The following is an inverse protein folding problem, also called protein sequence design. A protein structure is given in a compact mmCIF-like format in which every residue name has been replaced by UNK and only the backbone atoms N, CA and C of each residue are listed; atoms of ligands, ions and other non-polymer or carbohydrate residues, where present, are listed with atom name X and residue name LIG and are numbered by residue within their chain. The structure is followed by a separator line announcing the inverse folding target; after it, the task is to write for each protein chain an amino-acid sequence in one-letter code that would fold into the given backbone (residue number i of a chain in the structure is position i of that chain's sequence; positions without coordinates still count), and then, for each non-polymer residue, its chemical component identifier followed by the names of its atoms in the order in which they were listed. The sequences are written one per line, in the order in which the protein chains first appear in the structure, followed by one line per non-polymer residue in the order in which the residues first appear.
data_IF_915607298280
#
_entry.id   IF_915607298280
#
_cell.length_a   1.000
_cell.length_b   1.000
_cell.length_c   1.000
_cell.angle_alpha   90.00
_cell.angle_beta   90.00
_cell.angle_gamma   90.00
#
_symmetry.space_group_name_H-M   'P 1'
#
loop_
_entity.id
_entity.type
_entity.pdbx_description
1 polymer ?
#
# COMPACT_ATOMS: atom_id res chain seq x y z
N UNK A 1 -22.56 -17.39 -24.64
CA UNK A 1 -24.08 -17.33 -24.76
C UNK A 1 -24.37 -18.09 -23.65
N UNK A 2 -24.04 -19.33 -23.23
CA UNK A 2 -24.01 -20.16 -22.05
C UNK A 2 -24.52 -19.60 -20.79
N UNK A 3 -23.96 -18.59 -20.12
CA UNK A 3 -24.37 -17.75 -19.22
C UNK A 3 -25.77 -17.15 -19.17
N UNK A 4 -25.61 -16.55 -20.41
CA UNK A 4 -26.95 -16.48 -20.66
C UNK A 4 -28.34 -16.75 -20.52
N UNK A 5 -28.31 -18.07 -21.21
CA UNK A 5 -29.33 -19.18 -21.76
C UNK A 5 -29.50 -20.11 -19.81
N UNK A 6 -28.40 -19.97 -19.43
CA UNK A 6 -28.43 -20.71 -18.11
C UNK A 6 -29.09 -19.47 -16.99
N UNK A 7 -28.91 -18.67 -17.08
CA UNK A 7 -29.48 -17.21 -16.57
C UNK A 7 -31.30 -17.10 -17.01
N UNK A 8 -31.78 -17.47 -18.36
CA UNK A 8 -32.93 -16.98 -18.62
C UNK A 8 -34.31 -18.22 -18.37
N UNK A 9 -33.23 -19.59 -18.10
CA UNK A 9 -34.02 -20.68 -18.13
C UNK A 9 -33.97 -21.52 -16.64
N UNK A 10 -32.94 -20.84 -15.76
CA UNK A 10 -33.09 -21.18 -14.15
C UNK A 10 -33.27 -19.78 -13.51
N UNK A 11 -33.38 -18.88 -14.00
CA UNK A 11 -33.00 -17.78 -13.17
C UNK A 11 -32.30 -17.50 -12.27
N UNK A 12 -30.91 -17.98 -12.18
CA UNK A 12 -29.37 -18.41 -11.08
C UNK A 12 -28.64 -18.86 -12.55
N UNK A 13 -27.21 -18.03 -11.59
CA UNK A 13 -26.25 -18.87 -12.67
C UNK A 13 -24.95 -19.20 -11.30
N UNK A 14 -24.23 -20.25 -11.67
CA UNK A 14 -23.45 -20.48 -9.84
C UNK A 14 -21.92 -19.46 -10.29
N UNK A 15 -21.76 -19.21 -9.43
CA UNK A 15 -20.50 -18.00 -8.98
C UNK A 15 -19.14 -18.93 -10.00
N UNK A 16 -18.83 -20.26 -9.65
CA UNK A 16 -17.97 -20.96 -10.66
C UNK A 16 -18.01 -20.99 -12.18
N UNK A 17 -19.26 -20.53 -12.55
CA UNK A 17 -19.45 -20.77 -13.76
C UNK A 17 -18.95 -19.00 -14.57
N UNK A 18 -18.39 -18.36 -13.58
CA UNK A 18 -18.22 -17.19 -14.39
C UNK A 18 -15.97 -17.50 -14.20
N UNK A 19 -15.89 -17.40 -15.09
CA UNK A 19 -14.35 -16.99 -15.53
C UNK A 19 -13.66 -16.08 -16.08
N UNK A 20 -12.19 -15.77 -15.73
CA UNK A 20 -11.68 -14.49 -16.52
C UNK A 20 -11.98 -14.40 -18.06
N UNK A 21 -12.30 -15.39 -18.91
CA UNK A 21 -12.73 -15.50 -20.19
C UNK A 21 -14.22 -15.38 -20.35
N UNK A 22 -15.48 -15.51 -19.91
CA UNK A 22 -16.00 -15.29 -19.77
C UNK A 22 -16.82 -14.13 -19.51
N UNK A 23 -16.40 -13.85 -18.01
CA UNK A 23 -17.24 -12.72 -17.44
C UNK A 23 -17.39 -11.52 -18.00
N UNK A 24 -16.47 -10.43 -18.36
CA UNK A 24 -16.86 -9.78 -19.41
C UNK A 24 -18.07 -9.48 -20.43
N UNK A 25 -17.65 -10.59 -21.24
CA UNK A 25 -18.75 -10.99 -22.43
C UNK A 25 -20.15 -11.29 -22.07
N UNK A 26 -20.12 -12.17 -20.79
CA UNK A 26 -21.15 -12.05 -19.96
C UNK A 26 -22.62 -11.03 -19.41
N UNK A 27 -21.44 -9.96 -18.88
CA UNK A 27 -21.97 -8.73 -18.26
C UNK A 27 -22.24 -7.60 -19.61
N UNK A 28 -21.93 -7.71 -20.49
CA UNK A 28 -22.42 -6.99 -21.92
C UNK A 28 -23.39 -7.40 -22.38
N UNK A 29 -23.49 -9.32 -22.76
CA UNK A 29 -24.65 -9.71 -22.87
C UNK A 29 -26.23 -9.81 -22.36
N UNK A 30 -25.71 -9.49 -20.59
CA UNK A 30 -26.61 -9.30 -19.33
C UNK A 30 -26.82 -7.77 -19.87
N UNK A 31 -26.30 -6.51 -19.96
CA UNK A 31 -26.67 -5.46 -20.24
C UNK A 31 -27.51 -5.50 -21.64
N UNK A 32 -27.26 -6.05 -22.72
CA UNK A 32 -27.90 -5.45 -24.07
C UNK A 32 -29.15 -6.41 -23.78
N UNK A 33 -29.16 -7.58 -23.24
CA UNK A 33 -30.39 -8.15 -23.04
C UNK A 33 -31.13 -7.76 -21.81
N UNK A 34 -30.79 -6.82 -21.40
CA UNK A 34 -31.41 -5.98 -20.03
C UNK A 34 -31.66 -7.15 -19.01
N UNK A 35 -31.16 -7.87 -18.70
CA UNK A 35 -31.14 -9.09 -17.65
C UNK A 35 -30.44 -8.01 -16.60
N UNK A 36 -31.14 -7.06 -16.07
CA UNK A 36 -30.53 -6.55 -14.45
C UNK A 36 -29.80 -7.13 -13.57
N UNK A 37 -30.81 -8.24 -12.94
CA UNK A 37 -30.67 -9.29 -12.00
C UNK A 37 -29.23 -10.31 -12.03
N UNK A 38 -29.23 -10.50 -13.40
CA UNK A 38 -27.80 -11.04 -14.31
C UNK A 38 -26.17 -10.07 -13.74
N UNK A 39 -26.83 -8.56 -14.61
CA UNK A 39 -25.42 -7.74 -13.85
C UNK A 39 -25.44 -8.05 -12.96
N UNK A 40 -26.67 -7.32 -11.95
CA UNK A 40 -26.24 -7.36 -10.29
C UNK A 40 -25.39 -8.36 -9.47
N UNK A 41 -25.51 -9.57 -10.50
CA UNK A 41 -25.12 -11.19 -9.96
C UNK A 41 -23.42 -11.20 -10.27
N UNK A 42 -23.34 -10.66 -11.61
CA UNK A 42 -21.61 -10.41 -11.87
C UNK A 42 -21.17 -9.74 -11.17
N UNK A 43 -21.40 -8.25 -11.02
CA UNK A 43 -20.98 -7.01 -10.12
C UNK A 43 -20.71 -7.94 -8.45
N UNK A 44 -21.52 -8.22 -8.10
CA UNK A 44 -21.28 -8.64 -6.65
C UNK A 44 -20.28 -9.99 -6.35
N UNK A 45 -20.52 -10.71 -7.42
CA UNK A 45 -19.64 -11.86 -7.62
C UNK A 45 -18.05 -11.26 -7.62
N UNK A 46 -17.61 -10.23 -8.88
CA UNK A 46 -16.88 -9.61 -8.66
C UNK A 46 -16.33 -8.75 -7.37
N UNK A 47 -16.93 -8.60 -6.58
CA UNK A 47 -16.67 -7.69 -5.41
C UNK A 47 -16.50 -9.24 -3.90
N UNK A 48 -16.78 -10.01 -4.58
CA UNK A 48 -16.50 -11.27 -3.34
C UNK A 48 -15.69 -12.31 -3.80
N UNK A 49 -15.55 -12.76 -4.85
CA UNK A 49 -14.82 -13.81 -4.84
C UNK A 49 -13.57 -14.17 -5.43
N UNK A 50 -12.70 -14.87 -5.49
CA UNK A 50 -11.40 -14.93 -5.70
C UNK A 50 -11.43 -14.68 -7.11
N UNK A 51 -12.00 -14.51 -7.78
CA UNK A 51 -12.10 -13.74 -9.52
C UNK A 51 -11.16 -12.80 -9.50
N UNK A 52 -11.73 -12.00 -9.04
CA UNK A 52 -10.77 -10.55 -9.14
C UNK A 52 -9.43 -10.70 -8.54
N UNK A 53 -9.42 -10.99 -7.17
CA UNK A 53 -7.98 -11.28 -6.68
C UNK A 53 -7.07 -11.81 -7.51
N UNK A 54 -7.85 -13.17 -8.24
CA UNK A 54 -6.13 -13.02 -9.10
C UNK A 54 -5.90 -13.14 -10.20
N UNK A 55 -7.12 -12.81 -10.61
CA UNK A 55 -7.85 -11.94 -12.71
C UNK A 55 -8.28 -10.59 -12.93
N UNK A 56 -8.04 -9.58 -11.91
CA UNK A 56 -8.91 -8.53 -12.03
C UNK A 56 -7.39 -7.98 -13.29
N UNK A 57 -6.39 -8.14 -13.71
CA UNK A 57 -5.71 -7.44 -14.57
C UNK A 57 -5.81 -8.04 -16.25
N UNK A 58 -6.50 -8.97 -16.30
CA UNK A 58 -6.81 -9.74 -17.20
C UNK A 58 -8.22 -9.79 -17.76
N UNK A 59 -9.14 -9.39 -16.41
CA UNK A 59 -10.74 -8.56 -16.51
C UNK A 59 -10.27 -7.04 -17.00
N UNK A 60 -9.46 -6.42 -16.82
CA UNK A 60 -8.95 -4.88 -16.47
C UNK A 60 -8.56 -4.75 -18.31
N UNK A 61 -7.57 -5.79 -18.72
CA UNK A 61 -7.45 -5.39 -20.03
C UNK A 61 -8.46 -6.16 -20.76
N UNK A 62 -9.20 -6.89 -20.65
CA UNK A 62 -10.62 -7.42 -21.44
C UNK A 62 -11.64 -6.53 -21.41
N UNK A 63 -12.03 -6.19 -20.46
CA UNK A 63 -12.81 -4.57 -20.81
C UNK A 63 -12.16 -3.63 -21.51
N UNK A 64 -11.32 -3.36 -21.11
CA UNK A 64 -10.71 -1.62 -21.89
C UNK A 64 -10.47 -1.63 -23.57
N UNK A 65 -10.70 -3.15 -24.37
CA UNK A 65 -10.59 -3.39 -25.57
C UNK A 65 -11.73 -2.56 -25.83
N UNK A 66 -13.09 -2.50 -25.02
CA UNK A 66 -14.31 -2.12 -25.25
C UNK A 66 -14.32 -0.24 -25.45
N UNK A 67 -15.06 0.47 -26.26
CA UNK A 67 -15.30 1.95 -26.22
C UNK A 67 -16.18 1.70 -24.78
N UNK A 68 -15.66 2.75 -23.89
CA UNK A 68 -16.08 3.01 -22.18
C UNK A 68 -15.87 4.37 -21.97
N UNK A 69 -16.93 4.55 -21.32
CA UNK A 69 -16.72 5.49 -20.51
C UNK A 69 -16.07 5.62 -18.93
N UNK A 70 -15.41 6.84 -18.20
CA UNK A 70 -15.29 6.41 -16.76
C UNK A 70 -16.01 6.39 -15.91
N UNK A 71 -17.15 6.28 -16.70
CA UNK A 71 -18.63 6.68 -15.44
C UNK A 71 -18.95 5.08 -15.70
N UNK A 72 -18.43 3.44 -16.30
CA UNK A 72 -18.52 2.55 -16.17
C UNK A 72 -18.09 2.11 -14.75
N UNK A 73 -19.37 1.31 -14.36
CA UNK A 73 -19.26 0.44 -12.89
C UNK A 73 -17.91 -0.46 -12.78
N UNK A 74 -18.03 -1.34 -13.83
CA UNK A 74 -17.46 -2.48 -13.47
C UNK A 74 -16.07 -2.15 -13.98
N UNK A 75 -16.05 -1.53 -15.22
CA UNK A 75 -14.16 -0.51 -15.09
C UNK A 75 -13.80 -0.20 -13.60
N UNK A 76 -14.74 0.88 -13.15
CA UNK A 76 -14.24 1.01 -11.79
C UNK A 76 -13.91 0.20 -10.87
N UNK A 77 -14.48 -0.58 -10.75
CA UNK A 77 -14.25 -1.97 -10.15
C UNK A 77 -12.89 -2.45 -10.28
N UNK A 78 -12.51 -2.86 -11.54
CA UNK A 78 -12.01 -3.43 -12.08
C UNK A 78 -10.41 -2.65 -11.63
N UNK A 79 -10.72 -1.23 -12.01
CA UNK A 79 -9.99 -0.07 -11.57
C UNK A 79 -9.15 -0.31 -10.23
N UNK A 80 -10.29 -0.15 -9.32
CA UNK A 80 -9.91 0.14 -7.84
C UNK A 80 -9.06 -1.11 -7.25
N UNK A 81 -9.81 -2.48 -8.10
CA UNK A 81 -9.02 -4.27 -7.48
C UNK A 81 -7.13 -3.99 -8.05
N UNK A 82 -7.14 -3.31 -9.01
CA UNK A 82 -5.69 -3.25 -9.78
C UNK A 82 -4.95 -2.42 -8.96
N UNK A 83 -5.69 -1.31 -8.69
CA UNK A 83 -4.88 -0.08 -8.10
C UNK A 83 -3.88 -0.47 -6.60
N UNK A 84 -4.36 -1.31 -5.96
CA UNK A 84 -3.99 -2.24 -4.63
C UNK A 84 -2.87 -3.27 -4.95
N UNK A 85 -3.16 -3.32 -6.20
CA UNK A 85 -1.93 -4.19 -6.85
C UNK A 85 -0.59 -3.83 -6.66
N UNK A 86 0.53 -4.30 -6.44
CA UNK A 86 1.77 -3.43 -7.13
C UNK A 86 2.17 -3.86 -8.42
N UNK A 87 2.68 -3.36 -9.28
CA UNK A 87 2.51 -3.38 -10.71
C UNK A 87 3.82 -4.64 -11.22
N UNK A 88 4.86 -4.70 -9.68
CA UNK A 88 5.50 -5.17 -9.85
C UNK A 88 5.55 -6.40 -9.82
N UNK A 89 4.56 -6.84 -9.44
CA UNK A 89 4.06 -7.98 -8.55
C UNK A 89 2.82 -8.67 -10.14
N UNK A 90 2.56 -7.88 -11.30
CA UNK A 90 1.58 -7.99 -11.94
C UNK A 90 2.83 -8.96 -13.19
N UNK A 91 2.67 -9.85 -13.70
CA UNK A 91 3.24 -10.28 -14.87
C UNK A 91 3.10 -9.91 -16.27
N UNK A 92 3.95 -9.33 -16.73
CA UNK A 92 4.07 -9.07 -18.18
C UNK A 92 3.02 -9.96 -19.03
N UNK A 93 2.08 -9.39 -19.63
CA UNK A 93 1.22 -10.25 -20.60
C UNK A 93 -0.43 -10.31 -19.61
N UNK A 94 -0.73 -9.96 -18.66
CA UNK A 94 -1.44 -9.85 -17.66
C UNK A 94 -2.17 -8.55 -18.06
N UNK A 95 -1.59 -7.70 -18.04
CA UNK A 95 -2.08 -6.28 -18.60
C UNK A 95 -1.85 -5.87 -19.73
N UNK A 96 -2.65 -5.49 -19.94
CA UNK A 96 -2.40 -4.87 -21.54
C UNK A 96 -2.06 -3.02 -21.36
N UNK A 97 -1.83 -2.53 -22.37
CA UNK A 97 -1.03 -1.03 -22.54
C UNK A 97 -2.39 0.04 -22.36
N UNK A 98 -3.58 -0.88 -23.26
CA UNK A 98 -5.41 0.02 -22.96
C UNK A 98 -5.60 0.00 -21.53
N UNK A 99 -5.54 -1.44 -20.83
CA UNK A 99 -6.17 -1.61 -19.80
C UNK A 99 -4.81 -0.90 -18.49
N UNK A 100 -3.68 -0.65 -18.91
CA UNK A 100 -2.85 0.04 -17.53
C UNK A 100 -3.04 1.54 -18.39
N UNK A 101 -3.29 1.98 -19.49
CA UNK A 101 -3.98 3.38 -19.65
C UNK A 101 -5.09 3.54 -18.50
N UNK A 102 -6.24 2.47 -19.02
CA UNK A 102 -7.36 3.44 -17.69
C UNK A 102 -7.16 3.10 -16.50
N UNK A 103 -6.30 1.74 -16.11
CA UNK A 103 -5.75 2.02 -14.23
C UNK A 103 -5.37 3.71 -14.23
N UNK A 104 -4.37 3.70 -15.15
CA UNK A 104 -3.85 5.27 -14.86
C UNK A 104 -4.35 6.35 -15.25
N UNK A 105 -5.47 6.77 -16.09
CA UNK A 105 -6.12 7.59 -15.78
C UNK A 105 -7.60 7.79 -15.20
N UNK A 106 -8.14 6.46 -14.46
CA UNK A 106 -9.04 7.06 -13.93
C UNK A 106 -8.28 7.56 -12.36
N UNK A 107 -7.13 6.57 -11.62
CA UNK A 107 -6.35 7.16 -10.69
C UNK A 107 -5.06 8.31 -11.00
N UNK A 108 -5.02 8.90 -11.66
CA UNK A 108 -4.38 10.87 -12.02
C UNK A 108 -5.18 11.44 -11.26
N UNK A 109 -4.40 12.17 -10.52
CA UNK A 109 -4.73 13.44 -9.77
C UNK A 109 -5.99 12.62 -8.50
N UNK A 110 -6.32 11.57 -8.61
CA UNK A 110 -7.81 11.27 -7.96
C UNK A 110 -7.09 10.55 -6.22
N UNK A 111 -7.90 11.34 -5.21
CA UNK A 111 -7.74 10.37 -3.93
C UNK A 111 -8.37 9.14 -3.78
N UNK A 112 -7.63 7.98 -4.98
CA UNK A 112 -7.98 6.72 -4.99
C UNK A 112 -6.30 5.82 -4.20
N UNK A 113 -6.76 4.58 -3.48
CA UNK A 113 -5.11 3.67 -3.05
C UNK A 113 -4.98 3.38 -4.35
N UNK A 114 -3.54 3.61 -3.93
CA UNK A 114 -2.68 3.18 -5.18
C UNK A 114 -1.08 2.60 -5.17
N UNK A 115 -1.14 1.41 -5.00
CA UNK A 115 0.15 0.39 -4.20
C UNK A 115 1.68 0.75 -4.59
N UNK A 116 1.48 1.07 -5.42
CA UNK A 116 2.47 1.31 -6.80
C UNK A 116 3.51 2.81 -6.62
N UNK A 117 4.78 3.12 -6.43
CA UNK A 117 5.40 4.02 -6.62
C UNK A 117 5.33 4.45 -8.55
N UNK A 118 5.36 5.71 -8.40
CA UNK A 118 5.63 6.76 -9.67
C UNK A 118 6.59 6.13 -10.51
N UNK A 119 8.02 5.98 -10.00
CA UNK A 119 8.56 4.91 -10.52
C UNK A 119 8.50 3.60 -11.01
N UNK A 120 7.67 3.01 -10.07
CA UNK A 120 7.62 1.95 -10.31
C UNK A 120 6.82 1.50 -11.75
N UNK A 121 5.92 2.68 -11.52
CA UNK A 121 4.82 2.95 -12.94
C UNK A 121 4.73 2.82 -13.84
N UNK A 122 6.35 4.28 -14.36
CA UNK A 122 6.73 3.99 -15.13
C UNK A 122 8.03 3.25 -15.70
N UNK A 123 8.61 2.40 -14.79
CA UNK A 123 9.03 0.84 -15.32
C UNK A 123 8.33 0.13 -15.73
N UNK A 124 7.07 -0.05 -15.26
CA UNK A 124 6.22 -1.21 -15.59
C UNK A 124 5.84 -0.87 -16.96
N UNK A 125 5.37 0.31 -17.30
CA UNK A 125 4.71 0.92 -18.55
C UNK A 125 5.67 1.00 -19.17
N UNK A 126 6.89 1.59 -19.52
CA UNK A 126 8.20 1.29 -20.02
C UNK A 126 8.53 -0.15 -20.81
N UNK A 127 8.78 -0.93 -19.59
CA UNK A 127 8.92 -2.92 -19.82
C UNK A 127 7.44 -3.49 -20.59
N UNK A 128 6.05 -2.60 -20.38
CA UNK A 128 5.27 -3.39 -21.15
C UNK A 128 5.16 -2.57 -22.58
N UNK A 129 5.80 -1.50 -22.72
CA UNK A 129 5.69 -0.72 -24.19
C UNK A 129 6.65 -1.49 -24.73
N UNK A 130 7.84 -1.46 -24.38
CA UNK A 130 8.89 -2.32 -25.32
C UNK A 130 8.73 -3.86 -25.28
N UNK A 131 7.23 -4.89 -24.04
CA UNK A 131 6.99 -6.29 -24.43
C UNK A 131 5.92 -5.97 -25.82
N UNK A 132 6.07 -5.34 -26.44
CA UNK A 132 5.24 -5.07 -27.59
C UNK A 132 6.00 -4.81 -28.61
N UNK A 133 7.42 -4.43 -28.82
CA UNK A 133 7.88 -4.41 -29.46
C UNK A 133 9.12 -5.88 -30.15
N UNK A 134 9.84 -5.89 -28.37
CA UNK A 134 10.32 -7.31 -28.68
C UNK A 134 10.49 -7.88 -27.45
N UNK A 135 11.08 -8.63 -27.22
CA UNK A 135 11.51 -9.74 -26.00
C UNK A 135 12.69 -9.00 -25.60
N UNK A 136 13.69 -8.72 -26.27
CA UNK A 136 15.65 -8.35 -26.50
C UNK A 136 15.06 -6.89 -25.67
N UNK A 137 13.94 -5.64 -26.52
CA UNK A 137 13.67 -4.48 -25.90
C UNK A 137 13.55 -4.78 -24.68
N UNK A 138 12.59 -5.76 -24.55
CA UNK A 138 12.10 -5.93 -22.53
C UNK A 138 13.09 -6.42 -21.92
N UNK A 139 13.92 -7.44 -22.28
CA UNK A 139 14.85 -7.68 -21.35
C UNK A 139 15.84 -6.78 -20.94
N UNK A 140 16.16 -6.22 -22.09
CA UNK A 140 17.23 -4.81 -22.08
C UNK A 140 16.93 -3.89 -20.95
N UNK A 141 15.15 -3.40 -20.93
CA UNK A 141 14.85 -2.60 -20.39
C UNK A 141 14.69 -2.92 -18.78
N UNK A 142 14.01 -4.05 -18.42
CA UNK A 142 14.45 -4.89 -17.22
C UNK A 142 15.65 -4.60 -16.58
N UNK A 143 16.56 -5.03 -17.32
CA UNK A 143 18.01 -4.59 -16.57
C UNK A 143 18.45 -2.85 -16.39
N UNK A 144 18.35 -2.13 -17.52
CA UNK A 144 18.26 -0.53 -16.98
C UNK A 144 17.05 0.00 -16.06
N UNK A 145 16.10 -0.52 -15.61
CA UNK A 145 15.19 -0.02 -14.97
C UNK A 145 15.00 -1.08 -13.66
N UNK A 146 16.14 -0.95 -12.78
CA UNK A 146 15.86 -1.67 -11.76
C UNK A 146 14.72 -1.72 -11.19
N UNK A 147 13.96 -2.50 -9.84
CA UNK A 147 13.39 -2.38 -8.88
C UNK A 147 14.13 -1.20 -7.84
N UNK A 148 12.96 -0.34 -6.93
CA UNK A 148 13.28 0.20 -6.14
C UNK A 148 14.08 -0.33 -4.99
N UNK A 149 13.92 -1.95 -4.62
CA UNK A 149 14.44 -2.88 -3.86
C UNK A 149 15.86 -2.62 -4.09
N UNK A 150 15.66 -2.99 -5.60
CA UNK A 150 17.16 -2.96 -6.04
C UNK A 150 18.56 -1.93 -6.25
N UNK A 151 17.38 -0.40 -6.35
CA UNK A 151 18.23 0.51 -6.11
C UNK A 151 18.78 0.64 -4.83
N UNK A 152 18.44 0.69 -3.88
CA UNK A 152 18.48 0.76 -2.25
C UNK A 152 19.73 -0.26 -2.29
N UNK A 153 20.48 -1.40 -2.98
CA UNK A 153 21.25 -2.23 -3.02
C UNK A 153 22.57 -1.98 -4.03
N UNK A 154 22.17 -0.78 -4.31
CA UNK A 154 23.76 -0.02 -5.46
C UNK A 154 24.16 -0.36 -6.18
N UNK A 155 23.22 -1.21 -6.92
CA UNK A 155 23.25 -1.45 -8.67
C UNK A 155 23.15 -0.08 -9.70
N UNK A 156 24.03 0.19 -9.90
CA UNK A 156 24.22 1.44 -11.26
C UNK A 156 24.37 0.29 -12.43
N UNK A 157 23.07 0.70 -13.26
CA UNK A 157 23.06 -0.09 -14.51
C UNK A 157 24.16 0.93 -15.44
N UNK A 158 24.80 0.22 -15.99
CA UNK A 158 25.88 0.63 -17.57
C UNK A 158 25.20 0.88 -18.66
N UNK A 159 24.94 1.48 -18.88
CA UNK A 159 24.76 1.78 -20.41
C UNK A 159 24.76 0.83 -21.45
N UNK A 160 24.01 0.53 -21.60
CA UNK A 160 23.00 -0.74 -22.80
C UNK A 160 22.30 0.24 -23.99
N UNK A 161 22.71 -0.15 -25.23
CA UNK A 161 22.19 0.39 -26.17
C UNK A 161 20.52 -0.05 -26.21
N UNK A 162 19.41 0.26 -26.38
CA UNK A 162 18.01 0.00 -26.47
C UNK A 162 17.59 0.12 -28.24
N UNK A 163 17.69 -0.58 -28.54
CA UNK A 163 17.08 -1.34 -29.75
C UNK A 163 15.52 -1.17 -29.90
N UNK A 164 15.38 -0.63 -31.25
CA UNK A 164 14.17 -0.15 -31.66
C UNK A 164 13.59 1.12 -30.87
N UNK A 165 14.33 2.14 -30.03
CA UNK A 165 14.14 3.08 -28.86
C UNK A 165 12.88 3.94 -29.72
N UNK A 166 12.63 4.34 -31.15
CA UNK A 166 11.33 5.01 -31.56
C UNK A 166 10.47 4.16 -31.37
N UNK A 167 10.22 3.02 -31.18
CA UNK A 167 8.94 2.02 -31.31
C UNK A 167 8.57 2.22 -30.03
N UNK A 168 9.34 2.03 -29.09
CA UNK A 168 8.91 1.94 -27.62
C UNK A 168 8.53 3.52 -27.20
N UNK A 169 9.09 4.33 -27.48
CA UNK A 169 8.64 5.68 -27.51
C UNK A 169 6.82 5.70 -27.80
N UNK A 170 6.60 5.10 -28.91
CA UNK A 170 5.42 5.18 -29.61
C UNK A 170 4.55 4.91 -28.77
N UNK A 171 4.64 3.09 -27.91
CA UNK A 171 3.71 2.72 -27.45
C UNK A 171 3.80 3.30 -26.48
N UNK A 172 4.90 3.80 -25.21
CA UNK A 172 4.66 4.39 -24.28
C UNK A 172 3.95 5.71 -23.94
N UNK A 173 4.04 6.45 -25.35
CA UNK A 173 3.15 7.62 -25.40
C UNK A 173 2.22 7.79 -24.62
N UNK A 174 1.35 7.05 -24.89
CA UNK A 174 -0.21 7.23 -24.27
C UNK A 174 -0.57 7.28 -23.05
N UNK A 175 1.00 6.77 -21.96
CA UNK A 175 0.83 6.36 -20.53
C UNK A 175 1.51 7.59 -19.85
N UNK A 176 2.96 7.80 -21.00
CA UNK A 176 3.48 8.98 -20.23
C UNK A 176 2.33 10.31 -19.75
N UNK A 177 1.58 10.40 -20.60
CA UNK A 177 0.79 11.74 -19.97
C UNK A 177 0.05 11.49 -18.67
N UNK A 178 0.29 10.31 -17.71
CA UNK A 178 -0.74 10.35 -16.61
C UNK A 178 0.59 10.02 -15.70
N UNK A 179 1.75 9.69 -15.75
CA UNK A 179 2.83 9.77 -14.94
C UNK A 179 3.40 11.18 -14.58
N UNK A 180 3.64 11.08 -13.33
CA UNK A 180 3.41 12.67 -12.41
C UNK A 180 5.40 12.33 -12.44
N UNK A 181 5.92 12.90 -13.13
CA UNK A 181 7.91 12.63 -12.98
C UNK A 181 7.84 13.15 -11.83
N UNK A 182 7.09 14.50 -11.20
CA UNK A 182 8.05 15.38 -10.21
C UNK A 182 7.56 14.48 -8.42
N UNK A 183 6.93 13.12 -8.61
CA UNK A 183 7.19 12.33 -7.30
C UNK A 183 8.51 11.65 -7.92
N UNK A 184 8.79 11.67 -8.34
CA UNK A 184 9.71 10.21 -8.49
C UNK A 184 11.04 11.03 -8.75
N UNK A 185 12.18 10.65 -7.60
CA UNK A 185 13.34 11.24 -6.85
C UNK A 185 14.12 11.32 -8.06
N UNK A 186 14.61 12.95 -7.48
CA UNK A 186 15.47 13.30 -8.92
C UNK A 186 16.93 12.66 -8.95
N UNK A 187 17.53 12.14 -8.14
CA UNK A 187 18.77 11.21 -8.75
C UNK A 187 18.09 10.23 -9.81
N UNK A 188 16.79 9.93 -9.41
CA UNK A 188 16.62 8.49 -10.31
C UNK A 188 15.94 8.89 -11.68
N UNK A 189 15.96 10.10 -11.61
CA UNK A 189 15.50 11.27 -12.95
C UNK A 189 16.53 11.20 -13.26
N UNK A 190 17.96 11.96 -12.86
CA UNK A 190 19.21 12.23 -13.49
C UNK A 190 20.08 10.74 -14.23
N UNK A 191 20.05 9.90 -12.87
CA UNK A 191 21.22 8.48 -13.35
C UNK A 191 20.22 8.03 -14.00
N UNK A 192 18.78 7.91 -14.53
CA UNK A 192 17.88 6.34 -15.20
C UNK A 192 17.39 6.60 -15.91
N UNK A 193 16.44 7.69 -15.85
CA UNK A 193 15.43 8.19 -16.37
C UNK A 193 16.07 8.92 -17.99
N UNK A 194 16.32 10.05 -17.80
CA UNK A 194 16.84 11.18 -18.55
C UNK A 194 17.58 10.46 -19.43
N UNK A 195 18.80 9.96 -18.93
CA UNK A 195 20.26 8.59 -20.00
C UNK A 195 18.86 7.94 -20.90
N UNK A 196 17.83 7.32 -20.74
CA UNK A 196 17.02 6.10 -21.64
C UNK A 196 16.38 7.39 -22.97
N UNK A 197 16.51 8.18 -23.22
CA UNK A 197 16.33 9.36 -24.39
C UNK A 197 14.44 9.37 -24.55
N UNK A 198 14.07 7.94 -23.39
CA UNK A 198 12.35 7.69 -24.39
C UNK A 198 11.37 8.42 -23.80
N UNK A 199 11.47 9.48 -22.54
CA UNK A 199 10.80 10.41 -21.99
C UNK A 199 10.67 11.93 -22.83
N UNK A 200 9.70 12.44 -23.34
CA UNK A 200 10.27 13.67 -23.80
C UNK A 200 10.74 15.02 -23.00
N UNK A 201 11.65 15.70 -23.69
CA UNK A 201 12.41 16.75 -22.97
C UNK A 201 11.90 17.22 -22.25
N UNK A 202 10.83 17.99 -22.94
CA UNK A 202 10.00 19.03 -22.28
C UNK A 202 9.40 18.84 -20.79
N UNK A 203 9.08 17.26 -20.59
CA UNK A 203 8.85 16.44 -19.77
C UNK A 203 9.74 16.70 -17.89
N UNK A 204 11.02 16.22 -19.15
CA UNK A 204 11.87 16.17 -17.78
C UNK A 204 12.19 17.70 -17.22
N UNK A 205 12.36 18.48 -18.69
CA UNK A 205 12.57 19.81 -17.97
C UNK A 205 11.93 20.73 -17.43
N UNK A 206 10.63 20.15 -17.41
CA UNK A 206 9.62 20.62 -16.42
C UNK A 206 9.78 20.00 -15.03
N UNK A 207 10.12 18.72 -14.90
CA UNK A 207 10.64 18.15 -13.65
C UNK A 207 11.56 19.19 -12.98
N UNK A 208 12.63 19.44 -13.71
CA UNK A 208 13.75 20.46 -13.25
C UNK A 208 13.66 21.66 -12.94
N UNK A 209 12.52 22.21 -13.57
CA UNK A 209 12.12 24.01 -13.27
C UNK A 209 10.94 23.56 -12.01
N UNK A 210 10.10 22.42 -11.58
CA UNK A 210 9.54 21.98 -10.79
C UNK A 210 10.37 22.43 -9.60
N UNK A 211 11.54 21.11 -9.33
CA UNK A 211 12.48 21.35 -8.19
C UNK A 211 13.31 22.10 -7.76
N UNK A 212 13.21 23.17 -8.91
CA UNK A 212 14.05 24.22 -8.86
C UNK A 212 13.17 25.53 -8.36
N UNK A 213 11.90 25.34 -8.16
CA UNK A 213 10.77 26.20 -7.75
C UNK A 213 10.47 25.99 -6.36
N UNK A 214 10.52 25.06 -5.74
CA UNK A 214 10.29 24.61 -4.71
C UNK A 214 11.41 24.64 -3.43
N UNK A 215 11.27 24.90 -2.35
CA UNK A 215 12.13 25.11 -0.97
C UNK A 215 12.03 24.23 -0.56
N UNK A 216 11.90 22.79 -0.72
CA UNK A 216 11.92 21.35 -0.23
C UNK A 216 10.49 21.13 -0.16
N UNK A 217 9.33 20.56 -1.05
CA UNK A 217 8.31 19.98 -0.75
C UNK A 217 8.15 18.67 -1.19
N UNK A 218 8.50 17.60 -0.35
CA UNK A 218 8.69 16.18 -0.54
C UNK A 218 7.08 15.63 -1.17
N UNK A 219 6.90 15.44 -2.36
CA UNK A 219 5.37 14.93 -2.67
C UNK A 219 5.69 13.18 -2.30
N UNK A 220 4.84 12.88 -1.97
CA UNK A 220 4.57 11.17 -1.80
C UNK A 220 5.24 11.14 -3.22
N UNK A 221 6.08 9.86 -3.00
CA UNK A 221 6.44 8.83 -4.21
C UNK A 221 5.39 7.87 -4.91
N UNK A 222 4.17 7.52 -4.40
CA UNK A 222 2.79 7.58 -4.67
C UNK A 222 1.71 8.16 -5.29
N UNK A 223 1.09 8.23 -6.51
CA UNK A 223 -0.17 8.80 -6.49
C UNK A 223 -1.04 8.06 -5.51
N UNK A 224 -2.32 9.02 -5.09
CA UNK A 224 -3.43 8.66 -4.65
C UNK A 224 -2.99 8.66 -3.22
N UNK A 225 -4.24 7.99 -2.50
CA UNK A 225 -3.82 7.59 -1.17
C UNK A 225 -2.43 6.40 -1.04
N UNK A 226 -1.94 6.83 -0.29
CA UNK A 226 -1.05 5.63 -0.17
C UNK A 226 -1.59 4.46 0.58
N UNK A 227 -1.16 3.50 0.04
CA UNK A 227 -1.55 2.03 1.26
C UNK A 227 -0.98 1.84 2.48
N UNK A 228 0.44 2.22 2.54
CA UNK A 228 0.99 2.01 3.98
C UNK A 228 0.33 3.28 4.49
N UNK A 229 -0.13 4.73 3.99
CA UNK A 229 -0.80 5.35 4.66
C UNK A 229 -2.61 5.48 5.22
N UNK A 230 -2.73 4.51 4.50
CA UNK A 230 -4.66 4.29 4.95
C UNK A 230 -4.22 2.79 5.99
N UNK A 231 -3.03 2.00 6.13
CA UNK A 231 -3.17 0.50 7.09
C UNK A 231 -3.22 1.08 8.23
N UNK A 232 -2.33 2.51 8.76
CA UNK A 232 -1.73 2.71 10.09
C UNK A 232 -3.23 3.55 11.03
N UNK A 233 -3.97 3.00 11.13
CA UNK A 233 -5.45 3.43 11.52
C UNK A 233 -5.51 2.14 12.95
N UNK A 234 -6.29 2.64 13.90
CA UNK A 234 -6.29 2.25 15.08
C UNK A 234 -8.19 1.73 15.14
N UNK A 235 -8.56 0.38 15.35
CA UNK A 235 -9.25 -0.92 14.97
C UNK A 235 -10.13 -0.70 16.26
N UNK A 236 -11.04 0.42 15.78
CA UNK A 236 -12.24 0.14 16.80
C UNK A 236 -13.01 -0.97 17.15
N UNK A 237 -13.12 -2.22 16.82
CA UNK A 237 -13.50 -3.87 16.80
C UNK A 237 -12.28 -4.06 18.30
N UNK A 238 -11.13 -3.97 17.65
CA UNK A 238 -10.48 -3.75 18.95
C UNK A 238 -9.40 -2.93 19.22
N UNK A 239 -10.23 -2.42 20.42
CA UNK A 239 -10.25 -1.25 21.24
C UNK A 239 -10.54 -1.16 22.43
N UNK A 240 -9.99 -0.77 23.90
CA UNK A 240 -10.68 -0.62 25.01
C UNK A 240 -12.14 0.28 25.15
N UNK A 241 -12.97 -0.51 26.05
CA UNK A 241 -14.09 0.02 25.66
C UNK A 241 -14.44 1.49 25.87
N UNK A 242 -13.61 2.29 26.79
CA UNK A 242 -13.83 3.87 27.18
C UNK A 242 -12.83 4.61 26.20
N UNK A 243 -11.73 4.01 25.01
CA UNK A 243 -10.94 5.01 24.20
C UNK A 243 -11.89 5.33 23.21
N UNK A 244 -11.71 6.64 22.63
CA UNK A 244 -12.02 7.01 21.71
C UNK A 244 -10.93 7.22 20.80
N UNK A 245 -11.40 6.87 19.49
CA UNK A 245 -11.03 6.85 18.34
C UNK A 245 -11.33 8.03 17.78
N UNK A 246 -10.44 8.99 17.01
CA UNK A 246 -11.05 10.22 16.46
C UNK A 246 -9.59 10.41 15.09
N UNK A 247 -9.92 11.56 14.14
CA UNK A 247 -9.43 11.43 13.22
C UNK A 247 -9.14 10.55 12.30
N UNK A 248 -9.86 9.83 11.61
CA UNK A 248 -10.12 9.13 10.31
C UNK A 248 -9.80 7.87 10.97
N UNK A 249 -9.51 7.66 12.04
CA UNK A 249 -8.79 6.39 13.44
C UNK A 249 -7.42 6.37 13.29
N UNK A 250 -6.65 7.85 12.95
CA UNK A 250 -5.43 8.03 13.58
C UNK A 250 -5.05 8.24 14.65
N UNK A 251 -6.03 8.68 15.71
CA UNK A 251 -5.87 9.50 16.70
C UNK A 251 -6.45 8.49 17.95
N UNK A 252 -5.95 7.85 19.30
CA UNK A 252 -6.64 7.36 20.61
C UNK A 252 -6.79 8.80 21.18
N UNK A 253 -7.52 8.70 22.09
CA UNK A 253 -7.41 9.00 23.53
C UNK A 253 -8.10 8.99 24.70
N UNK A 254 -7.45 9.11 26.22
CA UNK A 254 -8.70 8.41 26.77
C UNK A 254 -9.16 9.48 27.55
N UNK A 255 -10.82 9.08 27.46
CA UNK A 255 -11.09 10.41 28.59
C UNK A 255 -11.71 10.26 29.97
N UNK A 256 -12.04 11.24 30.72
CA UNK A 256 -11.54 11.61 32.24
C UNK A 256 -11.90 10.46 32.68
N UNK A 257 -11.65 10.14 33.64
CA UNK A 257 -11.90 8.69 34.51
C UNK A 257 -11.61 7.13 33.68
N UNK A 258 -10.94 6.99 32.54
CA UNK A 258 -10.68 6.69 31.96
C UNK A 258 -9.40 5.43 32.44
N UNK A 259 -9.11 3.97 32.72
CA UNK A 259 -7.95 3.70 33.48
C UNK A 259 -7.28 2.97 32.47
N UNK A 260 -6.14 2.60 32.39
CA UNK A 260 -5.40 1.84 31.61
C UNK A 260 -6.24 1.00 30.69
N UNK A 261 -5.81 1.85 29.29
CA UNK A 261 -6.60 0.39 28.35
C UNK A 261 -6.04 0.64 27.26
N UNK A 262 -5.71 -0.27 26.25
CA UNK A 262 -5.18 -0.59 24.83
C UNK A 262 -5.95 -0.50 23.88
N UNK A 263 -5.74 -0.59 22.50
CA UNK A 263 -6.39 -0.26 21.16
C UNK A 263 -5.00 -0.95 20.28
N UNK A 264 -5.72 -2.13 19.45
CA UNK A 264 -4.33 -2.07 18.54
C UNK A 264 -4.68 -1.71 16.92
N UNK A 265 -3.77 -1.40 15.61
CA UNK A 265 -3.92 -0.90 14.64
C UNK A 265 -4.92 -2.20 13.33
N UNK A 266 -5.10 -1.78 12.58
CA UNK A 266 -6.01 -2.75 11.69
C UNK A 266 -5.53 -3.45 10.67
N UNK A 267 -3.66 -2.68 10.58
CA UNK A 267 -2.32 -3.56 9.51
C UNK A 267 -2.23 -4.68 10.45
N UNK A 268 -2.06 -5.40 9.94
CA UNK A 268 -1.26 -7.14 10.55
C UNK A 268 -0.19 -6.98 10.02
N UNK A 269 0.89 -7.39 11.05
CA UNK A 269 2.49 -7.79 10.61
C UNK A 269 2.13 -9.13 10.48
N UNK A 270 1.92 -9.28 9.31
CA UNK A 270 2.73 -11.26 9.52
C UNK A 270 3.74 -11.38 8.36
N UNK A 271 4.10 -12.88 8.00
CA UNK A 271 4.97 -13.08 7.00
C UNK A 271 6.61 -12.39 7.53
N UNK A 272 7.52 -12.52 6.85
CA UNK A 272 8.34 -11.88 6.70
C UNK A 272 8.62 -10.75 6.12
N UNK A 273 9.51 -9.89 6.91
CA UNK A 273 9.59 -7.96 6.66
C UNK A 273 10.14 -7.47 7.72
N UNK A 274 10.23 -5.93 7.42
CA UNK A 274 10.77 -5.20 8.39
C UNK A 274 9.70 -4.20 8.12
N UNK A 275 8.81 -3.93 9.58
CA UNK A 275 7.73 -2.84 9.48
C UNK A 275 8.31 -1.66 10.40
N UNK A 276 7.96 -0.47 10.14
CA UNK A 276 8.19 0.46 10.83
C UNK A 276 7.05 1.53 10.91
N UNK A 277 6.63 2.43 11.80
CA UNK A 277 5.67 2.97 12.26
C UNK A 277 6.08 4.24 13.47
N UNK A 278 5.83 5.13 13.21
CA UNK A 278 5.75 6.14 14.11
C UNK A 278 4.34 6.19 15.15
N UNK A 279 4.90 6.61 16.29
CA UNK A 279 3.41 7.26 17.24
C UNK A 279 3.62 8.30 18.07
N UNK A 280 3.35 9.17 18.09
CA UNK A 280 3.35 10.86 18.48
C UNK A 280 2.62 10.93 20.09
N UNK A 281 2.96 11.02 21.15
CA UNK A 281 2.83 11.18 22.01
C UNK A 281 1.80 12.49 22.50
N UNK A 282 0.94 13.02 21.85
CA UNK A 282 0.16 14.15 21.69
C UNK A 282 -0.35 14.73 22.81
N UNK A 283 -0.84 14.18 24.14
CA UNK A 283 -1.13 14.45 25.17
C UNK A 283 -0.59 13.21 26.08
N UNK A 284 0.61 13.53 27.42
CA UNK A 284 1.39 12.86 28.21
C UNK A 284 0.17 12.33 28.90
N UNK A 285 0.21 11.08 29.18
CA UNK A 285 -0.53 10.70 30.44
C UNK A 285 0.57 9.91 31.69
N UNK A 286 0.06 9.48 32.97
CA UNK A 286 1.07 8.90 34.03
C UNK A 286 1.50 7.56 33.13
N UNK A 287 2.65 7.40 32.69
CA UNK A 287 3.03 6.63 31.44
C UNK A 287 2.56 6.23 30.34
N UNK A 288 2.97 6.28 29.07
CA UNK A 288 2.34 6.39 28.03
C UNK A 288 3.16 5.30 27.08
N UNK A 289 2.69 4.09 26.73
CA UNK A 289 3.10 3.09 26.38
C UNK A 289 2.56 2.24 24.78
N UNK A 290 3.54 2.38 23.54
CA UNK A 290 3.59 1.99 22.35
C UNK A 290 4.23 0.78 22.02
N UNK A 291 3.86 -0.19 21.52
CA UNK A 291 4.70 -1.42 21.19
C UNK A 291 3.78 -2.49 20.25
N UNK A 292 3.98 -3.90 20.31
CA UNK A 292 3.36 -4.33 19.40
C UNK A 292 2.29 -5.47 20.56
N UNK A 293 1.26 -6.43 19.85
CA UNK A 293 0.82 -7.39 20.68
C UNK A 293 0.23 -8.33 19.82
N UNK A 294 0.45 -9.64 20.31
CA UNK A 294 -0.69 -10.90 19.72
C UNK A 294 -2.08 -11.08 19.13
N UNK A 295 -2.32 -11.80 18.43
CA UNK A 295 -3.79 -11.57 17.68
C UNK A 295 -5.09 -11.81 18.43
N UNK A 296 -4.64 -12.62 19.53
CA UNK A 296 -5.69 -13.27 20.13
C UNK A 296 -5.32 -13.34 21.76
N UNK A 297 -6.50 -13.10 22.05
CA UNK A 297 -6.08 -12.94 23.95
C UNK A 297 -5.42 -11.66 24.54
N UNK A 298 -5.66 -10.97 23.99
CA UNK A 298 -5.22 -9.58 24.78
C UNK A 298 -6.80 -8.77 25.03
N UNK A 299 -6.51 -8.56 26.12
CA UNK A 299 -7.71 -7.88 26.92
C UNK A 299 -7.45 -6.12 26.77
N UNK A 300 -8.55 -5.79 25.65
CA UNK A 300 -8.35 -4.40 25.40
C UNK A 300 -8.65 -3.50 26.58
N UNK A 301 -9.30 -3.89 27.84
CA UNK A 301 -9.52 -2.73 29.21
C UNK A 301 -8.32 -2.72 30.06
N UNK A 302 -7.35 -3.53 29.81
CA UNK A 302 -6.52 -3.82 30.63
C UNK A 302 -5.20 -2.86 30.41
N UNK A 303 -4.16 -2.89 30.83
CA UNK A 303 -2.61 -2.33 30.43
C UNK A 303 -1.93 -3.37 29.32
N UNK A 304 -1.45 -3.13 28.61
CA UNK A 304 -0.90 -4.10 27.63
C UNK A 304 0.53 -5.19 28.43
N UNK A 305 1.10 -4.50 28.84
CA UNK A 305 2.34 -4.35 29.08
C UNK A 305 2.18 -5.59 30.82
N UNK A 306 1.26 -5.70 31.03
CA UNK A 306 1.02 -6.72 32.39
C UNK A 306 0.56 -8.36 31.59
N UNK A 307 0.07 -8.41 30.22
CA UNK A 307 -0.43 -9.34 29.67
C UNK A 307 0.66 -9.84 28.80
N UNK A 308 0.83 -11.12 28.50
CA UNK A 308 1.74 -11.75 27.81
C UNK A 308 1.64 -11.68 26.25
N UNK A 309 0.55 -11.09 25.70
CA UNK A 309 0.19 -10.91 24.39
C UNK A 309 0.66 -9.30 24.26
N UNK A 310 0.97 -8.45 25.40
CA UNK A 310 1.70 -7.63 24.90
C UNK A 310 3.07 -7.28 25.36
N UNK A 311 4.01 -6.51 24.39
CA UNK A 311 5.09 -6.01 24.48
C UNK A 311 5.27 -4.33 23.66
N UNK A 312 5.32 -3.91 25.03
CA UNK A 312 5.33 -2.47 24.77
C UNK A 312 6.56 -1.68 25.53
N UNK A 313 7.08 -0.18 25.16
CA UNK A 313 8.33 0.53 25.36
C UNK A 313 7.26 1.29 26.30
N UNK A 314 7.63 2.02 27.93
CA UNK A 314 6.72 2.85 28.61
C UNK A 314 7.73 4.05 28.12
N UNK A 315 6.62 5.36 28.39
CA UNK A 315 7.67 6.38 28.45
C UNK A 315 8.45 6.93 29.87
N UNK A 316 8.26 5.93 31.07
CA UNK A 316 9.53 5.76 31.95
C UNK A 316 10.54 5.15 31.43
N UNK A 317 10.77 5.01 30.10
CA UNK A 317 12.18 4.59 29.49
C UNK A 317 12.16 2.90 29.64
N UNK A 318 11.26 2.25 29.97
CA UNK A 318 11.22 0.76 30.35
C UNK A 318 10.39 0.00 29.07
N UNK A 319 10.55 -1.85 28.83
CA UNK A 319 10.20 -2.21 27.71
C UNK A 319 9.64 -3.01 28.82
N UNK A 320 7.95 -3.32 28.75
CA UNK A 320 7.42 -4.53 29.32
C UNK A 320 6.74 -5.73 28.67
N UNK A 321 7.08 -6.79 28.87
CA UNK A 321 6.34 -7.84 28.61
C UNK A 321 5.61 -8.81 30.09
N UNK A 322 4.76 -9.11 30.38
CA UNK A 322 4.35 -10.24 30.94
C UNK A 322 4.27 -9.52 32.61
N UNK A 323 4.24 -8.18 32.65
CA UNK A 323 4.48 -7.40 33.73
C UNK A 323 6.06 -7.58 34.26
N UNK A 324 6.95 -8.03 33.56
CA UNK A 324 8.49 -7.68 33.43
C UNK A 324 8.51 -6.41 32.72
N UNK A 325 9.42 -5.75 33.95
CA UNK A 325 10.19 -4.68 33.34
C UNK A 325 11.37 -4.74 32.97
N UNK A 326 12.03 -4.20 31.99
CA UNK A 326 13.41 -3.70 31.97
C UNK A 326 14.16 -2.48 31.17
N UNK A 327 14.65 -1.85 31.97
CA UNK A 327 15.42 -0.64 31.56
C UNK A 327 15.84 -0.44 29.99
N UNK A 328 15.30 0.15 29.67
CA UNK A 328 15.47 0.29 27.67
C UNK A 328 16.28 1.95 27.67
N UNK A 329 15.48 2.94 27.41
CA UNK A 329 16.08 3.90 27.31
C UNK A 329 15.67 5.29 28.33
N UNK A 330 15.88 6.18 28.18
CA UNK A 330 15.78 7.43 29.09
C UNK A 330 14.43 8.32 29.10
N UNK A 331 13.77 7.91 30.02
CA UNK A 331 12.18 9.02 29.65
C UNK A 331 11.77 9.50 29.03
N UNK A 332 10.83 10.12 28.51
CA UNK A 332 10.18 10.41 27.96
C UNK A 332 8.80 10.80 27.96
N UNK A 333 8.32 11.92 27.02
CA UNK A 333 6.90 12.85 27.47
C UNK A 333 6.18 13.02 26.46
N UNK A 334 5.39 14.55 26.52
CA UNK A 334 4.54 14.84 25.48
C UNK A 334 5.16 15.04 24.11
N UNK A 335 5.16 15.36 23.24
CA UNK A 335 5.58 15.85 21.93
C UNK A 335 6.60 14.91 21.25
N UNK A 336 6.67 13.61 21.94
CA UNK A 336 7.60 12.57 21.88
C UNK A 336 7.49 11.76 20.80
N UNK A 337 8.13 11.61 20.24
CA UNK A 337 8.10 10.51 18.28
C UNK A 337 8.40 9.37 18.96
N UNK A 338 7.77 8.16 18.73
CA UNK A 338 8.25 6.67 19.38
C UNK A 338 8.39 5.90 17.98
N UNK A 339 9.30 5.63 17.16
CA UNK A 339 9.50 5.24 15.73
C UNK A 339 9.27 3.56 16.23
N UNK A 340 8.90 2.19 16.03
CA UNK A 340 8.65 0.89 16.49
C UNK A 340 9.42 0.03 15.23
N UNK A 341 10.59 -0.01 15.30
CA UNK A 341 11.20 -1.33 14.37
C UNK A 341 11.02 -2.74 14.89
N UNK A 342 10.24 -3.33 13.87
CA UNK A 342 9.47 -4.77 13.66
C UNK A 342 10.26 -5.45 12.90
N UNK A 343 11.97 -6.53 12.88
CA UNK A 343 11.88 -7.38 11.78
C UNK A 343 11.78 -8.86 12.24
N UNK A 344 10.49 -8.64 11.23
CA UNK A 344 9.57 -10.57 11.66
C UNK A 344 10.75 -11.40 11.06
N UNK A 345 11.93 -11.55 10.50
CA UNK A 345 12.52 -12.28 9.69
C UNK A 345 13.61 -12.83 10.96
N UNK A 346 13.86 -12.03 11.83
CA UNK A 346 14.94 -12.33 13.43
C UNK A 346 13.77 -12.55 14.03
N UNK A 347 12.20 -12.18 14.19
CA UNK A 347 11.58 -11.58 15.78
C UNK A 347 12.14 -10.85 16.43
N UNK A 348 12.78 -9.83 15.86
CA UNK A 348 13.25 -8.68 17.44
C UNK A 348 12.58 -7.26 16.80
N UNK A 349 12.44 -6.79 18.44
CA UNK A 349 11.97 -5.47 18.06
C UNK A 349 12.97 -4.50 18.49
N UNK A 350 12.92 -3.10 18.38
CA UNK A 350 13.81 -2.08 18.84
C UNK A 350 12.86 -0.77 18.47
N UNK A 351 13.29 0.41 19.03
CA UNK A 351 12.41 1.37 18.84
C UNK A 351 13.58 3.07 18.71
N UNK A 352 12.88 3.46 18.23
CA UNK A 352 14.01 5.05 17.88
C UNK A 352 12.68 6.24 18.96
N UNK A 353 13.22 6.86 19.94
CA UNK A 353 13.18 7.79 20.73
C UNK A 353 13.60 9.15 19.95
N UNK A 354 12.56 10.18 19.47
CA UNK A 354 13.02 11.74 19.66
C UNK A 354 14.12 11.36 18.75
N UNK A 355 14.42 9.83 17.02
CA UNK A 355 15.57 10.16 16.90
C UNK A 355 16.76 9.44 17.01
N UNK A 356 17.01 8.83 18.27
CA UNK A 356 17.94 8.52 18.78
C UNK A 356 17.40 6.39 19.21
N UNK A 357 17.95 5.75 17.64
CA UNK A 357 17.85 4.79 17.84
C UNK A 357 18.38 3.56 18.71
N UNK A 358 17.84 3.30 19.43
CA UNK A 358 18.22 1.84 20.83
C UNK A 358 18.18 0.33 20.38
N UNK A 359 19.00 -0.20 21.13
CA UNK A 359 19.30 -1.49 20.71
C UNK A 359 18.12 -2.50 20.69
N UNK A 360 18.36 -3.69 19.75
CA UNK A 360 16.91 -4.76 19.94
C UNK A 360 16.59 -5.28 21.32
N UNK A 361 15.32 -5.61 21.70
CA UNK A 361 14.98 -5.42 22.64
C UNK A 361 15.02 -7.41 22.67
N UNK A 362 16.36 -7.58 23.48
CA UNK A 362 16.48 -9.58 23.61
C UNK A 362 15.94 -10.39 24.17
N UNK A 363 15.52 -9.79 25.26
CA UNK A 363 14.55 -10.49 26.04
C UNK A 363 13.06 -10.40 25.53
N UNK A 364 12.67 -10.27 24.64
CA UNK A 364 11.50 -10.75 23.75
C UNK A 364 11.98 -11.82 22.68
N UNK A 365 12.23 -12.29 22.96
CA UNK A 365 12.39 -13.86 22.20
C UNK A 365 12.13 -14.86 21.86
N UNK A 366 10.45 -14.45 22.37
CA UNK A 366 9.26 -15.51 21.45
C UNK A 366 8.51 -14.74 21.20
N UNK A 367 8.54 -13.96 19.72
CA UNK A 367 7.77 -12.97 19.35
C UNK A 367 7.01 -13.85 18.17
N UNK A 368 5.55 -14.22 17.83
CA UNK A 368 4.51 -14.15 17.73
C UNK A 368 4.90 -14.41 15.64
N UNK A 369 4.60 -14.82 14.76
CA UNK A 369 4.68 -14.75 13.36
C UNK A 369 3.31 -14.38 13.07
N UNK A 370 2.48 -13.71 13.67
CA UNK A 370 1.63 -12.79 13.46
C UNK A 370 1.23 -11.23 14.71
N UNK A 371 1.33 -10.48 14.28
CA UNK A 371 1.62 -9.38 15.56
C UNK A 371 0.98 -7.88 14.75
N UNK A 372 0.87 -7.59 15.55
CA UNK A 372 -0.14 -5.63 15.55
C UNK A 372 0.85 -4.61 16.49
N UNK A 373 0.37 -3.44 15.36
CA UNK A 373 0.88 -2.18 16.33
C UNK A 373 0.04 -2.13 17.33
N UNK A 374 0.02 -1.86 19.00
CA UNK A 374 -0.51 -1.88 19.64
C UNK A 374 -0.02 -0.43 20.83
N UNK A 375 -1.10 0.59 21.25
CA UNK A 375 -0.45 1.79 22.22
C UNK A 375 -1.64 1.67 23.56
N UNK A 376 -1.12 2.08 24.60
CA UNK A 376 -2.00 1.63 25.71
C UNK A 376 -1.32 3.31 26.78
N UNK A 377 -2.86 3.49 27.17
CA UNK A 377 -2.78 4.84 27.81
C UNK A 377 -4.27 5.20 28.49
N UNK A 378 -3.79 5.76 29.49
CA UNK A 378 -5.26 6.36 30.70
C UNK A 378 -4.83 7.79 30.39
N UNK A 379 -6.42 8.57 30.82
CA UNK A 379 -6.52 9.50 31.15
C UNK A 379 -5.51 10.64 31.90
N UNK A 380 -4.68 11.53 31.05
CA UNK A 380 -5.05 12.42 29.86
C UNK A 380 -4.85 12.08 28.40
N UNK A 381 -4.37 10.69 28.64
CA UNK A 381 -3.24 10.43 27.11
C UNK A 381 -4.14 10.81 25.78
N UNK A 382 -3.56 11.20 25.15
CA UNK A 382 -3.96 11.33 23.70
C UNK A 382 -2.55 11.19 22.67
N UNK A 383 -2.61 9.72 21.65
CA UNK A 383 -1.36 8.99 20.63
C UNK A 383 -2.02 9.40 19.17
N UNK A 384 -1.56 9.79 18.83
CA UNK A 384 -1.70 9.45 16.91
C UNK A 384 -0.45 8.21 16.89
N UNK A 385 -1.38 7.31 15.82
CA UNK A 385 -0.08 6.56 15.01
C UNK A 385 -0.26 7.26 13.40
N UNK A 386 0.69 6.72 12.98
CA UNK A 386 1.37 7.67 11.36
C UNK A 386 2.76 6.67 10.63
N UNK A 387 2.65 6.38 9.22
CA UNK A 387 3.80 5.62 8.75
C UNK A 387 4.62 6.16 9.02
N UNK A 388 6.01 5.42 9.15
CA UNK A 388 7.13 5.90 9.32
C UNK A 388 7.56 6.26 7.97
N UNK A 389 7.85 7.81 8.11
CA UNK A 389 8.41 8.90 6.77
C UNK A 389 10.33 8.25 7.12
N UNK A 390 10.73 7.75 6.34
CA UNK A 390 12.03 7.80 6.21
C UNK A 390 12.31 9.44 5.55
N UNK A 391 13.24 9.87 6.50
CA UNK A 391 13.98 11.25 5.92
C UNK A 391 15.21 10.87 5.41
#
# INVERSE_FOLDING_TARGET
MEIILEYTYTGSVKEDSLTKDNTIEAFYAADYFQLSGLKDFIIKTLKNSNLVKNYSPELLSKISEKYLTEDNILLNLLVEAVAIMPLNNIEFGRLSITGLKYLLSITHEKEKPFATSEYEVFRYSTILAANQVSNDARNTLIELLPTLEQLDNSVRVRNKFITDNQKIVKELKPLIEFIDFRRIKSQIIIDIIEPLEIVPTETILNVYRYIASLNNSNLSNTRGISINESNYVLDKSACGSNLIIEDDGKVVHAPHGCGFQNVRAKITLEDKGIFEWDVIIEKYCSWSWVGICAPENLDYNNFAGYQSTGWVLGSNGECYNSSKAIKYCPPFGEGATITVHLDMNKKTCAFTVNGTKYREVSEWNDLPSKLYPVVSLRHPGRFRIRPHQKN
#
